data_IF_208152361181
#
_entry.id   IF_208152361181
#
_cell.length_a   1.000
_cell.length_b   1.000
_cell.length_c   1.000
_cell.angle_alpha   90.00
_cell.angle_beta   90.00
_cell.angle_gamma   90.00
#
_symmetry.space_group_name_H-M   'P 1'
#
loop_
_entity.id
_entity.type
_entity.pdbx_description
1 polymer ?
#
# COMPACT_ATOMS: atom_id res chain seq x y z
N UNK A 1 5.99 16.94 17.20
CA UNK A 1 7.02 16.09 15.93
C UNK A 1 7.97 15.80 15.83
N UNK A 2 8.27 14.12 16.23
CA UNK A 2 9.35 13.45 17.13
C UNK A 2 10.53 13.12 15.34
N UNK A 3 11.70 13.93 15.86
CA UNK A 3 13.05 14.15 15.36
C UNK A 3 13.19 12.47 14.44
N UNK A 4 12.42 11.30 15.31
CA UNK A 4 12.91 9.93 14.59
C UNK A 4 11.72 9.71 13.68
N UNK A 5 10.32 10.41 13.37
CA UNK A 5 9.35 10.47 12.50
C UNK A 5 9.79 10.59 11.53
N UNK A 6 10.55 12.06 11.19
CA UNK A 6 10.56 12.26 10.11
C UNK A 6 12.30 11.83 9.43
N UNK A 7 12.90 11.34 10.45
CA UNK A 7 13.99 9.98 9.93
C UNK A 7 13.23 8.61 9.40
N UNK A 8 12.35 8.26 9.48
CA UNK A 8 11.39 7.25 8.73
C UNK A 8 11.03 7.54 7.22
N UNK A 9 10.96 9.20 7.36
CA UNK A 9 10.17 9.27 5.70
C UNK A 9 11.48 10.00 4.86
N UNK A 10 13.12 9.71 5.20
CA UNK A 10 13.83 10.27 4.27
C UNK A 10 14.67 9.16 3.99
N UNK A 11 14.55 7.89 4.41
CA UNK A 11 15.34 6.95 4.29
C UNK A 11 14.49 6.20 2.84
N UNK A 12 13.68 6.40 2.00
CA UNK A 12 13.70 5.69 0.75
C UNK A 12 13.85 6.85 -0.59
N UNK A 13 14.77 6.11 -1.27
CA UNK A 13 14.81 6.58 -2.61
C UNK A 13 13.38 6.24 -3.41
N UNK A 14 13.19 7.03 -4.09
CA UNK A 14 11.80 7.11 -5.53
C UNK A 14 10.68 6.48 -4.31
N UNK A 15 9.91 6.94 -4.09
CA UNK A 15 8.79 6.96 -3.88
C UNK A 15 7.40 7.01 -4.88
N UNK A 16 6.61 6.30 -4.72
CA UNK A 16 5.78 6.27 -5.74
C UNK A 16 4.22 6.68 -5.11
N UNK A 17 3.34 8.01 -5.40
CA UNK A 17 2.42 8.52 -4.54
C UNK A 17 1.33 7.44 -5.45
N UNK A 18 0.72 6.38 -4.84
CA UNK A 18 -0.41 6.23 -5.72
C UNK A 18 -1.79 7.06 -5.68
N UNK A 19 -2.34 7.10 -7.02
CA UNK A 19 -3.80 7.96 -7.35
C UNK A 19 -4.91 7.50 -6.68
N UNK A 20 -5.85 8.90 -6.05
CA UNK A 20 -7.12 7.78 -6.19
C UNK A 20 -7.72 7.20 -7.18
N UNK A 21 -8.09 5.89 -7.48
CA UNK A 21 -9.21 5.76 -8.45
C UNK A 21 -10.56 6.71 -8.32
N UNK A 22 -11.17 6.93 -9.53
CA UNK A 22 -12.23 7.85 -9.67
C UNK A 22 -13.78 7.17 -9.00
N UNK A 23 -13.98 7.89 -8.61
CA UNK A 23 -15.19 7.18 -7.79
C UNK A 23 -16.70 6.98 -9.03
N UNK A 24 -17.18 5.92 -9.27
CA UNK A 24 -18.34 5.66 -10.34
C UNK A 24 -19.56 5.51 -9.20
N UNK A 25 -20.34 6.40 -9.79
CA UNK A 25 -22.04 6.81 -8.64
C UNK A 25 -23.06 6.52 -9.92
N UNK A 26 -23.88 6.38 -8.73
CA UNK A 26 -25.38 5.91 -9.65
C UNK A 26 -26.19 7.39 -9.92
N UNK A 27 -27.47 7.63 -10.57
CA UNK A 27 -28.05 8.75 -11.01
C UNK A 27 -28.22 9.63 -9.61
N UNK A 28 -28.54 8.63 -8.61
CA UNK A 28 -28.49 9.27 -7.23
C UNK A 28 -27.48 9.62 -6.55
N UNK A 29 -26.38 9.53 -6.78
CA UNK A 29 -25.23 10.42 -6.43
C UNK A 29 -24.79 9.15 -5.41
N UNK A 30 -25.48 7.78 -5.13
CA UNK A 30 -24.60 6.90 -4.89
C UNK A 30 -23.07 6.42 -4.74
N UNK A 31 -22.24 5.97 -4.60
CA UNK A 31 -20.89 5.37 -4.82
C UNK A 31 -21.21 3.66 -4.95
N UNK A 32 -21.31 3.74 -5.77
CA UNK A 32 -21.27 1.84 -6.33
C UNK A 32 -19.74 1.32 -6.37
N UNK A 33 -18.70 2.06 -7.01
CA UNK A 33 -17.45 1.85 -6.83
C UNK A 33 -16.21 2.93 -6.29
N UNK A 34 -15.66 2.83 -4.98
CA UNK A 34 -14.76 3.83 -4.89
C UNK A 34 -13.65 3.42 -4.42
N UNK A 35 -12.41 3.97 -4.56
CA UNK A 35 -10.87 4.18 -3.52
C UNK A 35 -11.08 4.22 -2.09
N UNK A 36 -10.24 3.19 -1.57
CA UNK A 36 -9.98 3.53 0.19
C UNK A 36 -8.66 3.22 0.37
N UNK A 37 -8.44 4.37 1.16
CA UNK A 37 -6.94 4.26 1.48
C UNK A 37 -6.40 3.25 1.97
N UNK A 38 -5.42 2.36 1.72
CA UNK A 38 -4.29 1.55 2.58
C UNK A 38 -3.13 1.79 1.97
N UNK A 39 -2.32 0.52 2.63
CA UNK A 39 -1.03 0.35 2.84
C UNK A 39 -0.27 -0.58 2.06
N UNK A 40 0.93 -0.55 1.65
CA UNK A 40 1.69 -1.51 1.09
C UNK A 40 2.82 -1.77 1.73
N UNK A 41 3.29 -2.52 2.47
CA UNK A 41 4.25 -2.96 3.59
C UNK A 41 5.40 -3.78 2.46
N UNK A 42 6.67 -3.16 2.35
CA UNK A 42 7.64 -3.65 1.78
C UNK A 42 9.33 -3.40 2.86
N UNK A 43 10.13 -4.57 2.39
CA UNK A 43 11.31 -4.75 3.39
C UNK A 43 12.74 -4.41 2.44
N UNK A 44 13.68 -4.17 3.13
CA UNK A 44 14.87 -3.75 2.49
C UNK A 44 15.88 -4.70 3.22
N UNK A 45 15.64 -5.91 3.20
CA UNK A 45 16.58 -6.89 3.83
C UNK A 45 18.19 -6.64 4.55
N UNK A 46 18.79 -5.63 3.84
CA UNK A 46 19.97 -5.41 3.86
C UNK A 46 20.25 -4.13 4.55
N UNK A 47 18.93 -3.16 5.15
CA UNK A 47 19.15 -2.89 6.23
C UNK A 47 18.65 -3.14 7.61
N UNK A 48 18.10 -4.46 7.67
CA UNK A 48 17.96 -5.20 8.65
C UNK A 48 18.94 -5.45 9.68
N UNK A 49 20.25 -4.46 10.18
CA UNK A 49 21.41 -5.51 10.57
C UNK A 49 21.30 -4.51 12.14
N UNK A 50 22.32 -5.62 12.75
CA UNK A 50 22.67 -4.83 13.92
C UNK A 50 24.46 -4.85 14.04
N UNK A 51 24.67 -3.90 14.08
CA UNK A 51 26.18 -3.33 14.17
C UNK A 51 26.62 -3.30 15.20
N UNK A 52 27.89 -4.39 15.47
CA UNK A 52 28.59 -4.52 16.80
C UNK A 52 30.18 -4.66 16.27
N UNK A 53 30.77 -4.42 17.13
CA UNK A 53 32.31 -4.26 16.88
C UNK A 53 32.82 -6.02 16.85
N UNK A 54 32.32 -6.56 17.67
CA UNK A 54 32.45 -8.26 16.59
C UNK A 54 31.57 -8.67 15.86
N UNK A 55 32.12 -9.20 14.59
CA UNK A 55 31.49 -9.43 14.19
C UNK A 55 30.41 -10.91 13.70
N UNK A 56 30.70 -11.62 14.64
CA UNK A 56 30.49 -13.02 14.94
C UNK A 56 28.98 -12.34 15.66
N UNK A 57 29.52 -11.51 16.18
CA UNK A 57 27.89 -11.71 17.39
C UNK A 57 27.04 -10.13 16.50
N UNK A 58 27.39 -9.69 15.70
CA UNK A 58 26.97 -8.68 14.80
C UNK A 58 25.70 -9.84 13.65
N UNK A 59 26.18 -10.71 13.23
CA UNK A 59 25.65 -11.59 12.37
C UNK A 59 24.78 -12.33 12.94
N UNK A 60 25.22 -13.11 14.65
CA UNK A 60 23.70 -13.55 15.45
C UNK A 60 22.80 -12.83 15.63
N UNK A 61 23.21 -11.62 16.45
CA UNK A 61 22.49 -10.55 16.65
C UNK A 61 21.42 -10.05 15.67
N UNK A 62 21.80 -10.52 13.74
CA UNK A 62 21.04 -9.82 13.08
C UNK A 62 20.09 -10.66 12.58
N UNK A 63 20.98 -12.21 12.58
CA UNK A 63 19.78 -13.56 12.11
C UNK A 63 18.74 -13.30 13.09
N UNK A 64 18.50 -12.79 14.51
CA UNK A 64 17.94 -13.07 15.81
C UNK A 64 16.91 -11.53 15.39
N UNK A 65 16.90 -10.80 15.01
CA UNK A 65 16.79 -9.78 14.57
C UNK A 65 15.46 -9.59 13.48
N UNK A 66 16.22 -11.05 11.97
CA UNK A 66 15.61 -10.89 11.26
C UNK A 66 14.50 -12.09 11.12
N UNK A 67 14.33 -12.73 12.15
CA UNK A 67 13.28 -13.31 12.88
C UNK A 67 12.06 -13.22 13.46
N UNK A 68 12.44 -12.12 14.68
CA UNK A 68 12.25 -11.31 15.09
C UNK A 68 11.20 -10.58 14.20
N UNK A 69 11.24 -9.97 13.07
CA UNK A 69 11.01 -8.90 12.09
C UNK A 69 9.88 -9.94 11.17
N UNK A 70 10.00 -11.29 10.79
CA UNK A 70 9.33 -12.19 10.22
C UNK A 70 8.60 -12.58 10.85
N UNK A 71 8.50 -12.80 11.94
CA UNK A 71 7.56 -13.61 13.01
C UNK A 71 6.55 -12.07 13.42
N UNK A 72 6.71 -11.00 13.67
CA UNK A 72 5.65 -9.98 13.65
C UNK A 72 5.10 -10.17 12.36
N UNK A 73 5.62 -10.15 11.54
CA UNK A 73 5.13 -9.47 10.07
C UNK A 73 3.94 -11.08 9.99
N UNK A 74 4.43 -12.02 10.22
CA UNK A 74 3.54 -13.40 9.80
C UNK A 74 2.51 -13.27 10.76
N UNK A 75 2.69 -12.96 12.48
CA UNK A 75 1.42 -12.66 13.09
C UNK A 75 0.46 -11.52 12.92
N UNK A 76 0.81 -10.09 12.23
CA UNK A 76 0.30 -8.64 11.93
C UNK A 76 -0.33 -8.97 10.54
N UNK A 77 0.12 -9.85 10.26
CA UNK A 77 -0.48 -9.79 8.19
C UNK A 77 -1.10 -11.24 8.01
N UNK A 78 -1.11 -11.84 8.95
CA UNK A 78 -1.76 -13.66 8.86
C UNK A 78 -0.73 -14.77 7.54
N UNK A 79 0.92 -14.43 7.40
CA UNK A 79 1.34 -14.64 6.45
C UNK A 79 1.86 -15.90 7.29
N UNK A 80 2.82 -16.57 6.14
CA UNK A 80 3.32 -18.26 6.31
C UNK A 80 4.97 -17.65 6.92
N UNK A 81 4.90 -17.84 7.99
CA UNK A 81 6.10 -17.76 8.45
C UNK A 81 7.69 -17.79 7.67
N UNK A 82 7.18 -19.26 7.17
CA UNK A 82 8.52 -19.76 6.38
C UNK A 82 9.01 -18.79 4.93
N UNK A 83 8.07 -18.35 4.68
CA UNK A 83 8.53 -17.66 3.71
C UNK A 83 8.31 -16.11 3.57
N UNK A 84 7.45 -15.70 4.85
CA UNK A 84 8.27 -14.19 5.49
C UNK A 84 9.67 -14.63 5.66
N UNK A 85 9.99 -15.30 6.06
CA UNK A 85 11.07 -15.51 6.95
C UNK A 85 12.35 -15.41 5.74
N UNK A 86 12.39 -15.99 4.17
CA UNK A 86 13.05 -16.12 3.07
C UNK A 86 13.04 -14.54 2.70
N UNK A 87 11.83 -13.91 2.60
CA UNK A 87 11.99 -11.93 1.96
C UNK A 87 12.88 -11.69 3.12
N UNK A 88 12.60 -11.64 4.21
CA UNK A 88 13.08 -11.06 5.59
C UNK A 88 14.74 -11.20 5.43
N UNK A 89 15.34 -12.65 5.31
CA UNK A 89 16.54 -12.73 5.13
C UNK A 89 17.26 -12.72 4.32
N UNK A 90 16.51 -12.54 3.06
CA UNK A 90 17.08 -12.26 1.81
C UNK A 90 18.22 -11.28 1.39
N UNK A 91 19.50 -11.77 1.19
CA UNK A 91 20.86 -10.72 0.71
C UNK A 91 20.17 -10.07 -0.60
N UNK A 92 19.30 -10.20 -1.37
CA UNK A 92 19.23 -9.05 -2.32
C UNK A 92 19.01 -7.39 -2.21
N UNK A 93 19.47 -6.92 -2.76
CA UNK A 93 19.62 -5.06 -2.55
C UNK A 93 18.17 -4.74 -2.74
N UNK A 94 17.37 -5.79 -3.96
CA UNK A 94 16.22 -5.31 -3.89
C UNK A 94 15.00 -5.79 -2.46
N UNK A 95 14.35 -3.94 -2.75
CA UNK A 95 12.78 -4.06 -2.22
C UNK A 95 12.17 -5.15 -2.30
N UNK A 96 11.67 -5.44 -1.14
CA UNK A 96 10.89 -7.09 -1.17
C UNK A 96 9.48 -6.97 -0.61
N UNK A 97 8.20 -6.90 -1.45
CA UNK A 97 6.76 -6.70 -0.49
C UNK A 97 6.53 -8.31 0.28
N UNK A 98 6.38 -7.23 0.98
CA UNK A 98 5.89 -8.63 2.73
C UNK A 98 4.61 -8.64 2.46
N UNK A 99 3.46 -7.16 2.38
CA UNK A 99 1.72 -7.20 2.35
C UNK A 99 1.78 -6.07 1.73
N UNK A 100 0.42 -6.52 0.72
CA UNK A 100 -0.16 -5.26 -0.37
C UNK A 100 -1.35 -5.13 0.22
N UNK A 101 -1.65 -3.84 0.14
CA UNK A 101 -3.53 -3.37 0.07
C UNK A 101 -3.72 -3.69 1.26
N UNK A 102 -3.02 -3.32 2.68
CA UNK A 102 -3.13 -3.43 4.30
C UNK A 102 -3.72 -2.47 5.02
N UNK A 103 -4.74 -2.58 5.78
CA UNK A 103 -5.65 -1.75 6.33
C UNK A 103 -4.84 -1.02 7.55
N UNK A 104 -5.41 -0.20 8.02
CA UNK A 104 -4.80 0.85 8.76
C UNK A 104 -4.70 0.43 10.18
N UNK A 105 -5.84 -0.69 10.81
CA UNK A 105 -5.20 -1.28 11.91
C UNK A 105 -4.40 -2.22 12.30
N UNK A 106 -3.50 -3.06 10.80
CA UNK A 106 -2.56 -3.74 11.16
C UNK A 106 -1.60 -3.03 10.56
N UNK A 107 -1.46 -1.87 10.26
CA UNK A 107 -0.76 -1.02 10.29
C UNK A 107 -0.23 0.48 11.12
N UNK A 108 -1.03 0.18 11.79
CA UNK A 108 -1.21 1.17 13.14
C UNK A 108 -0.23 0.06 14.33
N UNK A 109 -0.54 -1.31 14.13
CA UNK A 109 -0.06 -2.76 15.39
C UNK A 109 1.47 -2.77 14.62
N UNK A 110 1.80 -2.78 13.25
CA UNK A 110 3.19 -2.95 12.52
C UNK A 110 4.02 -1.57 13.31
N UNK A 111 3.18 -0.21 13.34
CA UNK A 111 4.01 1.15 13.65
C UNK A 111 4.53 1.19 15.26
N UNK A 112 3.33 0.46 16.10
CA UNK A 112 3.51 0.28 17.29
C UNK A 112 4.49 -1.10 17.86
N UNK A 113 4.51 -1.81 17.09
CA UNK A 113 5.41 -3.02 17.00
C UNK A 113 7.17 -2.42 16.82
N UNK A 114 7.28 -1.67 15.96
CA UNK A 114 8.33 -0.88 15.24
C UNK A 114 9.00 -0.25 16.37
N UNK A 115 8.12 0.17 16.71
CA UNK A 115 8.52 1.88 17.80
C UNK A 115 8.97 0.86 19.13
N UNK A 116 8.22 -0.29 19.70
CA UNK A 116 8.51 -0.93 21.17
C UNK A 116 9.86 -1.60 20.65
N UNK A 117 10.37 -2.10 19.69
CA UNK A 117 11.25 -2.87 19.27
C UNK A 117 12.65 -2.01 18.83
N UNK A 118 12.29 -0.21 18.38
CA UNK A 118 13.55 0.72 18.21
C UNK A 118 13.92 0.23 16.85
N UNK A 119 13.45 -0.42 15.69
CA UNK A 119 13.18 -0.90 14.84
C UNK A 119 12.90 0.44 13.65
N UNK A 120 13.73 1.48 13.01
CA UNK A 120 13.78 2.64 12.52
C UNK A 120 13.93 2.43 10.74
N UNK A 121 14.77 1.45 10.62
CA UNK A 121 14.84 1.33 9.09
C UNK A 121 14.67 0.01 8.54
N UNK A 122 14.68 0.12 6.74
CA UNK A 122 14.80 -1.68 6.76
C UNK A 122 13.09 -1.92 6.18
N UNK A 123 12.21 -0.88 6.75
CA UNK A 123 10.28 -1.33 6.79
C UNK A 123 9.97 -0.39 6.39
N UNK A 124 9.38 -0.62 4.99
CA UNK A 124 8.66 0.68 4.13
C UNK A 124 7.49 0.39 4.40
N UNK A 125 6.52 1.66 4.75
CA UNK A 125 5.18 1.24 4.53
C UNK A 125 4.77 2.71 3.60
N UNK A 126 4.26 2.52 2.28
CA UNK A 126 3.92 3.23 1.29
C UNK A 126 2.36 3.46 0.52
N UNK A 127 1.76 4.48 1.00
CA UNK A 127 0.23 4.53 0.60
C UNK A 127 0.17 3.73 -0.64
N UNK A 128 -1.42 3.48 -0.39
CA UNK A 128 -1.56 2.68 -1.60
C UNK A 128 -3.54 3.05 -1.64
N UNK A 129 -4.23 2.31 -2.55
CA UNK A 129 -5.42 2.25 -2.65
C UNK A 129 -5.85 1.44 -2.92
N UNK A 130 -7.32 0.78 -2.56
CA UNK A 130 -7.81 -0.36 -2.60
C UNK A 130 -9.42 -0.19 -3.28
N UNK A 131 -9.72 -0.86 -4.49
CA UNK A 131 -11.35 -0.24 -4.93
C UNK A 131 -12.13 -1.28 -3.67
N UNK A 132 -13.36 -0.80 -3.91
CA UNK A 132 -13.81 -1.08 -2.66
C UNK A 132 -15.75 -1.08 -3.30
N UNK A 133 -16.72 -1.60 -3.58
CA UNK A 133 -17.70 -1.31 -4.05
C UNK A 133 -19.15 -1.88 -3.16
N UNK A 134 -19.37 -0.84 -2.40
CA UNK A 134 -20.42 -0.92 -1.23
C UNK A 134 -21.58 -1.92 -0.91
N UNK A 135 -21.91 -2.20 -2.27
CA UNK A 135 -22.90 -2.86 -2.83
C UNK A 135 -22.94 -4.46 -3.32
N UNK A 136 -21.84 -5.01 -2.79
CA UNK A 136 -21.24 -6.12 -3.07
C UNK A 136 -20.97 -6.27 -4.94
N UNK A 137 -22.22 -7.15 -4.91
CA UNK A 137 -22.40 -7.58 -6.51
C UNK A 137 -23.62 -6.87 -7.20
N UNK A 138 -23.95 -5.90 -6.80
CA UNK A 138 -25.30 -5.03 -7.20
C UNK A 138 -24.66 -4.78 -8.82
N UNK A 139 -25.31 -4.97 -9.86
CA UNK A 139 -24.53 -4.60 -11.11
C UNK A 139 -23.38 -4.64 -11.54
N UNK A 140 -22.63 -5.83 -10.97
CA UNK A 140 -21.45 -6.64 -11.18
C UNK A 140 -20.84 -6.43 -12.09
N UNK A 141 -21.55 -7.49 -13.27
CA UNK A 141 -21.46 -7.24 -15.01
C UNK A 141 -21.43 -5.97 -15.25
N UNK A 142 -22.41 -5.05 -14.94
CA UNK A 142 -21.76 -3.65 -16.05
C UNK A 142 -21.00 -2.89 -15.31
N UNK A 143 -20.41 -2.62 -13.95
CA UNK A 143 -19.31 -2.21 -13.13
C UNK A 143 -17.94 -2.58 -13.42
N UNK A 144 -17.84 -3.96 -13.65
CA UNK A 144 -16.38 -5.18 -13.36
C UNK A 144 -16.14 -5.05 -12.39
N UNK A 145 -14.68 -5.28 -12.16
CA UNK A 145 -13.57 -5.05 -11.07
C UNK A 145 -12.39 -5.02 -11.31
N UNK A 146 -11.38 -4.18 -10.44
CA UNK A 146 -10.41 -3.97 -10.81
C UNK A 146 -8.89 -4.89 -10.41
N UNK A 147 -8.19 -5.11 -10.89
CA UNK A 147 -7.11 -6.17 -10.84
C UNK A 147 -6.00 -5.26 -9.40
N UNK A 148 -5.50 -6.02 -8.69
CA UNK A 148 -4.32 -5.84 -7.56
C UNK A 148 -3.62 -4.75 -8.02
N UNK A 149 -3.43 -3.85 -9.32
CA UNK A 149 -2.56 -3.05 -9.41
C UNK A 149 -3.77 -1.61 -9.53
N UNK A 150 -5.30 -1.87 -9.37
CA UNK A 150 -6.19 -0.75 -9.52
C UNK A 150 -6.50 -0.68 -11.23
N UNK A 151 -5.62 -1.18 -12.19
CA UNK A 151 -6.67 -1.41 -13.61
C UNK A 151 -7.83 -2.16 -13.30
N UNK A 152 -8.48 -1.50 -14.17
CA UNK A 152 -9.96 -2.39 -14.90
C UNK A 152 -10.07 -3.11 -15.49
N UNK A 153 -10.14 -4.33 -15.22
CA UNK A 153 -10.18 -5.68 -15.84
C UNK A 153 -11.23 -6.26 -16.88
N UNK A 154 -13.05 -5.76 -15.83
CA UNK A 154 -14.14 -6.14 -16.84
C UNK A 154 -14.93 -4.77 -16.83
N UNK A 155 -16.19 -4.79 -17.06
CA UNK A 155 -17.25 -3.31 -17.37
C UNK A 155 -16.77 -2.22 -17.33
N UNK A 156 -17.40 -1.63 -17.04
CA UNK A 156 -16.83 0.24 -16.76
C UNK A 156 -15.59 0.33 -16.21
N UNK A 157 -15.44 -0.38 -15.50
CA UNK A 157 -13.81 -0.22 -15.05
C UNK A 157 -12.98 -0.25 -15.98
N UNK A 158 -13.14 -1.41 -16.73
CA UNK A 158 -12.29 -1.56 -18.03
C UNK A 158 -12.23 -0.59 -18.91
N UNK A 159 -13.52 -0.10 -19.46
CA UNK A 159 -14.06 0.46 -20.19
C UNK A 159 -13.59 2.04 -19.88
N UNK A 160 -13.60 2.34 -18.85
CA UNK A 160 -12.95 3.98 -18.27
C UNK A 160 -11.53 4.16 -17.47
N UNK A 161 -11.37 3.02 -17.84
CA UNK A 161 -9.91 2.74 -16.96
C UNK A 161 -9.14 4.26 -17.73
N UNK A 162 -8.98 4.40 -18.36
CA UNK A 162 -8.28 5.76 -18.37
C UNK A 162 -8.81 7.14 -17.74
N UNK A 163 -9.88 7.13 -17.79
CA UNK A 163 -10.41 8.55 -16.83
C UNK A 163 -10.47 8.03 -15.46
N UNK A 164 -10.91 6.95 -15.21
CA UNK A 164 -10.85 6.51 -13.63
C UNK A 164 -9.70 6.60 -12.41
N UNK A 165 -8.29 5.89 -13.54
CA UNK A 165 -7.11 5.63 -13.09
C UNK A 165 -6.30 6.73 -12.27
N UNK A 166 -6.30 7.75 -12.79
CA UNK A 166 -5.14 9.37 -12.69
C UNK A 166 -3.91 9.07 -12.97
N UNK A 167 -3.24 9.79 -12.50
CA UNK A 167 -1.91 10.15 -12.69
C UNK A 167 -0.47 10.11 -11.83
N UNK A 168 -0.27 8.71 -10.86
CA UNK A 168 0.77 8.57 -9.90
C UNK A 168 1.95 9.71 -9.92
N UNK A 169 1.92 10.14 -8.80
CA UNK A 169 2.55 10.97 -7.68
C UNK A 169 4.03 10.37 -7.79
N UNK A 170 5.14 11.38 -7.20
CA UNK A 170 6.54 10.61 -7.53
C UNK A 170 6.82 11.25 -6.24
N UNK A 171 8.13 10.96 -4.94
CA UNK A 171 8.65 11.63 -4.69
C UNK A 171 10.42 11.15 -5.14
N UNK A 172 11.16 12.27 -5.59
CA UNK A 172 12.32 11.68 -5.61
C UNK A 172 13.55 12.48 -4.73
N UNK A 173 13.96 11.55 -4.42
CA UNK A 173 15.27 12.10 -3.59
C UNK A 173 16.43 12.21 -4.14
N UNK A 174 17.09 13.52 -3.85
CA UNK A 174 18.23 13.98 -4.67
C UNK A 174 19.51 13.35 -3.83
N UNK A 175 20.39 12.51 -5.10
CA UNK A 175 21.58 12.01 -4.65
C UNK A 175 22.48 12.50 -4.16
N UNK A 176 22.58 13.86 -4.18
CA UNK A 176 23.86 14.54 -3.76
C UNK A 176 23.52 14.88 -1.97
N UNK A 177 22.50 14.29 -1.20
CA UNK A 177 22.67 14.52 0.04
C UNK A 177 23.41 13.44 1.15
N UNK A 178 24.11 12.94 0.22
CA UNK A 178 25.52 12.15 1.28
C UNK A 178 26.26 12.87 1.78
N UNK A 179 26.73 14.10 2.02
CA UNK A 179 28.11 14.57 2.66
C UNK A 179 27.01 15.98 3.81
N UNK A 180 25.78 16.03 3.41
CA UNK A 180 25.13 17.59 4.83
C UNK A 180 23.89 16.82 5.33
N UNK A 181 23.57 16.78 6.44
CA UNK A 181 22.86 16.30 7.43
C UNK A 181 21.59 17.45 7.86
N UNK A 182 21.03 17.79 6.58
CA UNK A 182 20.04 18.74 6.73
C UNK A 182 19.04 18.48 5.71
N UNK A 183 18.06 18.01 6.18
CA UNK A 183 16.92 16.85 5.40
C UNK A 183 15.77 17.29 4.52
N UNK A 184 16.01 18.59 4.31
CA UNK A 184 14.53 19.46 3.77
C UNK A 184 14.92 20.17 2.58
N UNK A 185 16.10 20.17 1.23
CA UNK A 185 16.04 20.55 0.65
C UNK A 185 16.18 20.05 -0.67
N UNK A 186 15.86 18.67 -0.60
CA UNK A 186 16.80 18.03 -2.17
C UNK A 186 15.67 16.95 -2.44
N UNK A 187 14.32 17.29 -1.90
CA UNK A 187 13.46 16.39 -2.38
C UNK A 187 12.27 16.90 -3.28
N UNK A 188 12.18 16.22 -4.38
CA UNK A 188 11.71 17.09 -5.68
C UNK A 188 10.16 16.24 -5.71
N UNK A 189 8.58 17.00 -5.20
CA UNK A 189 7.72 15.80 -4.87
C UNK A 189 6.86 16.20 -5.77
N UNK A 190 6.12 15.59 -6.92
CA UNK A 190 5.10 15.53 -8.04
C UNK A 190 4.20 14.69 -7.35
N UNK A 191 3.06 15.91 -7.14
CA UNK A 191 1.65 15.04 -6.43
C UNK A 191 0.79 14.10 -7.20
N UNK A 192 0.24 13.12 -7.04
CA UNK A 192 -0.57 12.44 -7.22
C UNK A 192 -1.72 13.01 -8.08
N UNK A 193 -2.06 12.79 -8.93
CA UNK A 193 -3.36 13.57 -9.75
C UNK A 193 -4.94 11.66 -9.78
N UNK A 194 -5.60 12.50 -9.13
CA UNK A 194 -6.85 11.32 -8.58
C UNK A 194 -7.51 11.24 -10.02
N UNK A 195 -7.95 10.15 -10.22
CA UNK A 195 -8.74 9.80 -11.71
C UNK A 195 -9.67 11.02 -11.19
N UNK A 196 -10.90 10.78 -12.58
CA UNK A 196 -12.24 11.45 -12.36
C UNK A 196 -13.35 10.93 -12.58
N UNK A 197 -13.97 11.24 -11.61
CA UNK A 197 -15.39 10.48 -11.42
C UNK A 197 -16.70 10.14 -12.22
N UNK A 198 -17.00 8.99 -12.54
CA UNK A 198 -18.25 9.01 -13.57
C UNK A 198 -19.89 8.75 -12.88
N UNK A 199 -20.74 9.37 -13.11
CA UNK A 199 -22.08 8.96 -12.63
C UNK A 199 -22.64 8.37 -13.86
N UNK A 200 -23.49 6.56 -13.16
CA UNK A 200 -24.62 6.19 -14.10
C UNK A 200 -25.09 6.85 -14.45
N UNK A 201 -26.55 6.46 -15.42
CA UNK A 201 -27.54 6.66 -15.49
C UNK A 201 -28.38 5.49 -14.57
N UNK A 202 -28.06 4.50 -14.00
CA UNK A 202 -29.08 3.45 -13.22
C UNK A 202 -28.74 3.92 -11.62
N UNK A 203 -30.12 3.66 -11.23
CA UNK A 203 -30.25 3.93 -10.01
C UNK A 203 -30.19 3.04 -9.17
N UNK A 204 -29.34 2.86 -7.81
CA UNK A 204 -28.84 1.44 -6.84
C UNK A 204 -30.31 0.61 -6.74
N UNK A 205 -31.40 1.64 -6.23
CA UNK A 205 -32.66 1.05 -5.65
C UNK A 205 -33.83 0.45 -6.56
N UNK A 206 -33.69 0.75 -7.94
CA UNK A 206 -34.19 0.05 -9.13
C UNK A 206 -33.92 -1.07 -8.97
N UNK A 207 -32.29 -1.31 -9.58
CA UNK A 207 -31.57 -2.24 -9.70
C UNK A 207 -31.89 -3.54 -8.63
N UNK A 208 -31.51 -3.36 -7.56
CA UNK A 208 -31.75 -3.99 -6.12
C UNK A 208 -32.89 -4.82 -6.35
N UNK A 209 -34.15 -3.95 -6.62
CA UNK A 209 -34.81 -4.54 -6.57
C UNK A 209 -35.55 -5.55 -7.96
N UNK A 210 -34.74 -4.79 -8.78
CA UNK A 210 -35.33 -5.86 -10.46
C UNK A 210 -34.11 -7.46 -10.33
N UNK A 211 -33.12 -6.64 -9.61
CA UNK A 211 -32.04 -8.29 -8.96
C UNK A 211 -32.70 -9.01 -8.11
N UNK A 212 -33.29 -8.61 -6.99
CA UNK A 212 -34.02 -9.64 -6.17
C UNK A 212 -35.05 -10.05 -7.07
N UNK A 213 -35.75 -9.85 -7.75
CA UNK A 213 -36.99 -10.19 -8.86
C UNK A 213 -36.12 -11.70 -9.19
N UNK A 214 -35.51 -11.14 -10.25
CA UNK A 214 -34.54 -12.03 -11.27
C UNK A 214 -34.35 -12.95 -10.58
N UNK A 215 -33.83 -13.30 -9.35
CA UNK A 215 -32.65 -14.59 -8.82
C UNK A 215 -33.90 -15.26 -8.11
N UNK A 216 -35.40 -14.97 -8.33
CA UNK A 216 -36.54 -15.68 -7.94
C UNK A 216 -37.14 -16.08 -8.89
N UNK A 217 -36.96 -15.69 -10.42
CA UNK A 217 -37.67 -16.47 -11.42
C UNK A 217 -36.77 -17.65 -12.29
#
# INVERSE_FOLDING_TARGET
ADLKEAMYDQLTADRIISPKRGTIYDSTGKALARSVQVDTVSIDSTKIVVENKDEDVAKVKTKELKEKVAKAFSDIFELDYDETLKKVSSESTTVQTIARKVEKDKIDKLKEWMKNNEIYSGINIDEDTKRYYPYNNLASNLIGFCGTDNQGLEGLEAKWDSVLTGTPGKIVASQDAVQDLIPDQNQTYIAAQNGNDITLTIDANIQTIVEKYLKQA
#
